data_IF_765999951780
#
_entry.id   IF_765999951780
#
_cell.length_a   1.000
_cell.length_b   1.000
_cell.length_c   1.000
_cell.angle_alpha   90.00
_cell.angle_beta   90.00
_cell.angle_gamma   90.00
#
_symmetry.space_group_name_H-M   'P 1'
#
loop_
_entity.id
_entity.type
_entity.pdbx_description
1 polymer ?
#
# COMPACT_ATOMS: atom_id res chain seq x y z
N UNK A 1 -10.73 4.25 5.96
CA UNK A 1 -11.33 5.62 4.95
C UNK A 1 -12.24 6.44 5.32
N UNK A 2 -12.00 7.44 5.27
CA UNK A 2 -13.21 8.59 5.74
C UNK A 2 -14.79 8.55 5.40
N UNK A 3 -14.86 7.60 3.73
CA UNK A 3 -16.34 6.95 3.77
C UNK A 3 -16.58 5.62 3.43
N UNK A 4 -15.09 5.26 2.99
CA UNK A 4 -15.49 3.49 2.42
C UNK A 4 -13.89 3.12 2.86
N UNK A 5 -13.97 2.05 4.01
CA UNK A 5 -13.02 1.35 3.84
C UNK A 5 -12.14 0.28 2.90
N UNK A 6 -12.71 -0.14 1.91
CA UNK A 6 -12.07 -0.96 1.20
C UNK A 6 -13.28 -0.96 -0.43
N UNK A 7 -12.74 -0.33 -1.42
CA UNK A 7 -13.91 -0.41 -2.75
C UNK A 7 -13.09 -1.39 -3.78
N UNK A 8 -13.97 -2.12 -3.87
CA UNK A 8 -13.45 -3.56 -4.98
C UNK A 8 -13.54 -2.78 -6.32
N UNK A 9 -13.39 -4.22 -7.00
CA UNK A 9 -12.57 -3.83 -8.61
C UNK A 9 -14.04 -3.65 -9.45
N UNK A 10 -15.26 -3.55 -8.69
CA UNK A 10 -16.18 -3.70 -9.60
C UNK A 10 -16.99 -1.87 -8.89
N UNK A 11 -16.40 -1.50 -7.38
CA UNK A 11 -17.23 -0.60 -7.00
C UNK A 11 -16.58 0.43 -7.85
N UNK A 12 -17.66 1.92 -7.61
CA UNK A 12 -17.77 3.12 -7.97
C UNK A 12 -17.85 3.63 -7.16
N UNK A 13 -16.88 4.99 -6.15
CA UNK A 13 -16.76 6.10 -5.39
C UNK A 13 -17.00 7.39 -6.50
N UNK A 14 -18.38 7.69 -6.25
CA UNK A 14 -18.03 9.09 -7.27
C UNK A 14 -18.86 10.99 -7.15
N UNK A 15 -18.56 11.88 -6.79
CA UNK A 15 -18.52 12.94 -6.56
C UNK A 15 -18.90 13.35 -5.13
N UNK A 16 -17.92 12.36 -4.35
CA UNK A 16 -18.27 12.40 -3.06
C UNK A 16 -17.62 13.66 -2.13
N UNK A 17 -17.53 13.88 -0.74
CA UNK A 17 -16.75 14.51 -0.28
C UNK A 17 -16.88 14.53 1.10
N UNK A 18 -15.73 14.03 1.57
CA UNK A 18 -14.91 13.53 3.12
C UNK A 18 -14.95 14.57 3.91
N UNK A 19 -15.37 15.17 5.01
CA UNK A 19 -14.81 16.19 5.85
C UNK A 19 -13.91 15.42 7.09
N UNK A 20 -14.10 14.11 7.20
CA UNK A 20 -13.59 13.10 8.09
C UNK A 20 -11.92 13.74 8.74
N UNK A 21 -11.65 14.17 9.73
CA UNK A 21 -10.62 13.56 10.39
C UNK A 21 -10.57 11.98 10.03
N UNK A 22 -9.16 11.35 10.04
CA UNK A 22 -9.02 9.73 9.69
C UNK A 22 -7.80 9.55 9.70
N UNK A 23 -7.59 8.54 10.72
CA UNK A 23 -6.39 7.97 11.48
C UNK A 23 -6.20 6.42 11.62
N UNK A 24 -5.21 6.07 11.25
CA UNK A 24 -5.28 4.40 10.90
C UNK A 24 -3.71 4.31 10.97
N UNK A 25 -3.61 2.84 10.89
CA UNK A 25 -1.58 2.44 10.85
C UNK A 25 -1.47 1.90 9.27
N UNK A 26 -2.67 1.55 8.61
CA UNK A 26 -2.07 0.88 7.09
C UNK A 26 -3.23 1.63 6.40
N UNK A 27 -2.79 1.94 4.84
CA UNK A 27 -3.88 1.76 4.00
C UNK A 27 -4.80 2.86 4.50
N UNK A 28 -4.76 4.49 4.98
CA UNK A 28 -5.54 5.34 5.65
C UNK A 28 -5.51 6.24 4.20
N UNK A 29 -6.32 6.77 4.12
CA UNK A 29 -7.10 7.53 3.27
C UNK A 29 -8.23 8.45 3.41
N UNK A 30 -8.38 9.75 2.70
CA UNK A 30 -9.87 10.71 3.05
C UNK A 30 -11.01 10.17 2.60
N UNK A 31 -11.14 9.68 1.64
CA UNK A 31 -11.97 9.07 0.80
C UNK A 31 -12.08 7.65 0.89
N UNK A 32 -10.69 6.57 0.65
CA UNK A 32 -10.96 5.15 0.71
C UNK A 32 -9.90 4.70 1.24
N UNK A 33 -9.78 3.70 2.54
CA UNK A 33 -8.25 3.21 2.86
C UNK A 33 -8.15 2.64 1.52
N UNK A 34 -8.16 1.31 1.06
CA UNK A 34 -7.76 0.37 -0.51
C UNK A 34 -8.88 0.96 -1.17
N UNK A 35 -8.54 0.94 -2.87
CA UNK A 35 -9.55 1.35 -3.67
C UNK A 35 -9.15 0.07 -4.98
N UNK A 36 -9.63 -0.65 -5.32
CA UNK A 36 -9.48 -1.93 -6.47
C UNK A 36 -10.48 -1.33 -7.69
N UNK A 37 -11.57 -0.19 -6.73
CA UNK A 37 -12.70 0.18 -8.46
C UNK A 37 -12.53 1.47 -9.19
N UNK A 38 -12.85 2.37 -8.96
CA UNK A 38 -13.31 3.76 -9.64
C UNK A 38 -13.38 4.77 -8.30
N UNK A 39 -12.62 5.77 -8.29
CA UNK A 39 -12.98 7.10 -7.88
C UNK A 39 -13.10 7.88 -8.78
N UNK A 40 -13.92 8.98 -9.26
CA UNK A 40 -13.82 10.07 -9.78
C UNK A 40 -14.74 11.12 -9.16
N UNK A 41 -14.04 12.32 -9.55
CA UNK A 41 -14.79 13.95 -8.92
C UNK A 41 -14.48 13.91 -7.41
N UNK A 42 -14.17 13.23 -6.77
CA UNK A 42 -14.08 13.02 -5.09
C UNK A 42 -13.38 14.08 -4.35
N UNK A 43 -13.80 14.87 -3.45
CA UNK A 43 -13.16 15.83 -2.62
C UNK A 43 -13.15 15.51 -0.78
N UNK A 44 -11.79 15.47 -0.70
CA UNK A 44 -11.50 15.25 0.38
C UNK A 44 -11.02 16.79 1.16
N UNK A 45 -11.24 17.05 1.89
CA UNK A 45 -11.16 18.48 3.01
C UNK A 45 -10.75 18.39 4.66
N UNK A 46 -10.89 17.20 4.66
CA UNK A 46 -10.50 16.04 6.41
C UNK A 46 -9.30 16.25 5.97
N UNK A 47 -8.51 16.06 7.07
CA UNK A 47 -6.92 15.65 7.49
C UNK A 47 -6.92 14.24 7.80
N UNK A 48 -5.47 14.20 7.51
CA UNK A 48 -5.31 12.23 7.11
C UNK A 48 -4.21 11.90 7.93
N UNK A 49 -4.14 11.39 9.07
CA UNK A 49 -2.76 11.01 9.85
C UNK A 49 -2.04 12.01 10.10
N UNK A 50 -2.63 13.65 10.48
CA UNK A 50 -1.74 14.76 10.43
C UNK A 50 -1.34 14.97 11.80
N UNK A 51 -2.19 14.04 12.88
CA UNK A 51 -1.80 14.41 14.32
C UNK A 51 -1.12 13.21 14.89
N UNK A 52 0.02 13.63 15.87
CA UNK A 52 0.75 12.73 16.24
C UNK A 52 -0.25 12.18 17.40
N UNK A 53 0.26 10.57 17.39
CA UNK A 53 -0.32 9.48 18.26
C UNK A 53 0.73 9.13 18.87
N UNK A 54 0.70 9.36 20.05
CA UNK A 54 1.74 8.67 21.15
C UNK A 54 0.86 7.45 21.21
N UNK A 55 1.47 6.17 20.55
CA UNK A 55 1.02 5.07 21.22
C UNK A 55 2.15 4.90 21.97
N UNK A 56 1.75 4.68 23.35
CA UNK A 56 2.49 4.26 24.26
C UNK A 56 2.51 2.78 24.55
N UNK A 57 3.34 2.50 23.87
CA UNK A 57 3.88 0.67 24.46
C UNK A 57 3.61 0.85 25.78
N UNK A 58 2.20 0.16 26.79
CA UNK A 58 2.32 0.21 27.75
C UNK A 58 3.77 -1.29 28.39
N UNK A 59 4.88 0.00 28.66
CA UNK A 59 5.91 -1.36 29.50
C UNK A 59 5.73 -1.42 30.61
N UNK A 60 4.29 -1.03 31.86
CA UNK A 60 4.18 -0.98 32.81
C UNK A 60 3.91 -2.57 33.35
N UNK A 61 3.37 -3.40 32.18
CA UNK A 61 3.43 -5.09 32.22
C UNK A 61 4.53 -5.96 31.68
N UNK A 62 5.67 -5.26 31.59
CA UNK A 62 6.47 -5.77 31.20
C UNK A 62 7.91 -6.48 32.38
N UNK A 63 8.17 -7.55 32.26
CA UNK A 63 8.92 -7.90 33.67
C UNK A 63 10.34 -7.07 33.75
N UNK A 64 10.85 -6.67 34.63
CA UNK A 64 11.79 -5.84 34.70
C UNK A 64 13.24 -6.10 34.05
N UNK A 65 13.46 -7.46 33.90
CA UNK A 65 14.62 -8.31 33.23
C UNK A 65 14.41 -7.95 31.49
N UNK A 66 12.99 -8.03 30.69
CA UNK A 66 12.57 -8.05 29.58
C UNK A 66 12.88 -6.32 29.57
N UNK A 67 12.42 -5.18 30.41
CA UNK A 67 12.51 -4.02 29.78
C UNK A 67 14.02 -3.70 29.80
N UNK A 68 15.03 -4.32 31.13
CA UNK A 68 16.67 -3.60 30.77
C UNK A 68 17.05 -4.19 29.58
N UNK A 69 16.91 -6.01 29.06
CA UNK A 69 17.50 -6.22 27.90
C UNK A 69 16.91 -5.70 26.44
N UNK A 70 15.97 -4.39 26.68
CA UNK A 70 15.14 -4.07 25.37
C UNK A 70 16.13 -3.07 25.36
N UNK A 71 16.24 -2.41 26.73
CA UNK A 71 17.15 -0.42 27.34
C UNK A 71 18.27 -0.72 26.99
N UNK A 72 19.03 -2.05 26.88
CA UNK A 72 20.39 -2.33 26.55
C UNK A 72 20.82 -2.71 25.50
N UNK A 73 20.42 -3.63 24.49
CA UNK A 73 20.06 -3.67 23.14
C UNK A 73 20.07 -2.35 22.30
N UNK A 74 19.23 -1.55 22.81
CA UNK A 74 18.17 -0.94 21.65
C UNK A 74 18.19 0.52 21.75
N UNK A 75 18.61 0.97 23.14
CA UNK A 75 19.15 2.23 23.04
C UNK A 75 18.10 3.03 23.75
N UNK A 76 17.85 4.00 24.08
CA UNK A 76 16.87 4.85 24.51
C UNK A 76 15.54 5.60 23.59
N UNK A 77 16.01 5.68 22.33
CA UNK A 77 15.56 6.08 21.33
C UNK A 77 14.00 4.41 21.09
N UNK A 78 14.24 3.44 21.20
CA UNK A 78 13.13 2.49 21.00
C UNK A 78 11.72 2.96 21.51
N UNK A 79 11.19 3.37 22.60
CA UNK A 79 10.08 4.08 23.14
C UNK A 79 9.72 5.02 22.16
N UNK A 80 10.43 5.94 21.21
CA UNK A 80 10.00 7.03 20.38
C UNK A 80 9.88 6.26 18.91
N UNK A 81 10.78 4.73 18.62
CA UNK A 81 10.34 4.68 17.27
C UNK A 81 9.67 3.36 16.84
N UNK A 82 8.79 2.16 17.65
CA UNK A 82 8.06 1.71 18.02
C UNK A 82 6.63 1.54 17.24
N UNK A 83 6.15 3.05 17.99
CA UNK A 83 4.70 3.32 17.96
C UNK A 83 4.24 4.12 16.82
N UNK A 84 4.49 4.59 15.22
CA UNK A 84 3.88 5.56 15.04
C UNK A 84 4.37 5.13 13.33
N UNK A 85 4.71 4.00 12.93
CA UNK A 85 4.18 3.51 11.58
C UNK A 85 3.29 3.49 10.48
N UNK A 86 2.78 4.57 10.65
CA UNK A 86 1.88 4.64 9.35
C UNK A 86 2.44 4.22 8.12
N UNK A 87 1.84 3.40 7.08
CA UNK A 87 2.10 3.27 6.07
C UNK A 87 1.34 3.63 4.61
N UNK A 88 1.12 3.75 3.73
CA UNK A 88 0.15 4.09 2.81
C UNK A 88 -0.78 4.91 3.00
N UNK A 89 -0.75 5.90 3.18
CA UNK A 89 -1.27 7.21 3.39
C UNK A 89 -1.35 8.41 2.70
N UNK A 90 -2.79 8.41 1.95
CA UNK A 90 -3.35 9.71 1.44
C UNK A 90 -4.62 10.66 1.54
N UNK A 91 -4.27 11.64 0.96
CA UNK A 91 -5.79 12.80 0.74
C UNK A 91 -6.76 11.85 0.38
N UNK A 92 -6.92 11.11 -0.43
CA UNK A 92 -8.03 10.37 -1.39
C UNK A 92 -7.75 8.81 -0.94
N UNK A 93 -6.77 8.21 -1.19
CA UNK A 93 -7.07 6.96 -0.99
C UNK A 93 -5.55 6.35 -0.61
N UNK A 94 -5.24 5.23 0.95
CA UNK A 94 -4.33 5.24 1.05
C UNK A 94 -3.48 4.08 0.39
N UNK A 95 -4.34 3.20 -0.53
CA UNK A 95 -3.49 2.36 -1.43
C UNK A 95 -4.73 2.29 -2.41
N UNK A 96 -3.97 2.17 -3.96
CA UNK A 96 -4.88 1.73 -5.03
C UNK A 96 -4.02 1.02 -6.03
N UNK A 97 -4.86 0.37 -6.36
CA UNK A 97 -4.38 -0.30 -7.50
C UNK A 97 -5.79 0.03 -8.57
N UNK A 98 -6.84 0.57 -8.11
CA UNK A 98 -7.82 0.71 -9.19
C UNK A 98 -7.49 2.44 -9.86
N UNK A 99 -8.52 3.13 -9.87
CA UNK A 99 -8.41 4.33 -10.98
C UNK A 99 -8.45 5.44 -10.12
N UNK A 100 -8.35 6.49 -9.86
CA UNK A 100 -8.54 7.78 -9.03
C UNK A 100 -8.29 8.85 -10.16
N UNK A 101 -9.61 9.04 -10.55
CA UNK A 101 -9.84 10.71 -11.91
C UNK A 101 -10.31 11.36 -10.79
N UNK A 102 -9.70 12.76 -11.72
CA UNK A 102 -10.38 13.91 -11.54
C UNK A 102 -10.96 14.50 -9.50
N UNK A 103 -10.35 13.90 -9.20
CA UNK A 103 -10.11 14.39 -7.46
C UNK A 103 -8.98 14.99 -6.66
N UNK A 104 -9.54 15.60 -5.57
CA UNK A 104 -8.84 17.09 -4.87
C UNK A 104 -8.75 16.37 -3.60
N UNK A 105 -7.72 16.95 -3.18
CA UNK A 105 -7.50 16.94 -1.46
C UNK A 105 -7.06 18.24 -1.34
N UNK A 106 -7.26 18.78 -0.29
CA UNK A 106 -7.41 20.07 0.47
C UNK A 106 -6.89 19.90 1.94
N UNK A 107 -7.39 18.53 2.51
CA UNK A 107 -7.09 18.49 4.38
C UNK A 107 -5.39 17.91 4.31
N UNK A 108 -4.90 18.02 4.90
CA UNK A 108 -3.37 17.61 5.64
C UNK A 108 -3.06 16.16 5.48
N UNK A 109 -2.10 16.24 4.93
CA UNK A 109 -1.93 14.42 5.00
C UNK A 109 -0.50 14.31 5.77
N UNK A 110 -0.45 13.33 6.72
CA UNK A 110 0.88 12.68 7.36
C UNK A 110 1.00 13.62 8.36
N UNK A 111 1.77 13.45 8.77
CA UNK A 111 2.71 14.25 10.19
C UNK A 111 4.31 14.17 9.86
N UNK A 112 5.32 14.98 10.28
CA UNK A 112 6.34 14.98 10.08
C UNK A 112 7.40 14.39 10.53
N UNK A 113 8.05 13.58 9.79
CA UNK A 113 9.28 12.66 10.63
C UNK A 113 8.08 11.35 10.59
N UNK A 114 7.26 11.34 10.39
CA UNK A 114 6.07 9.94 10.66
C UNK A 114 5.75 9.31 9.29
N UNK A 115 5.85 7.88 9.30
CA UNK A 115 5.02 7.06 7.88
C UNK A 115 5.95 7.55 6.60
N UNK A 116 5.50 5.94 6.22
CA UNK A 116 6.19 5.78 5.08
C UNK A 116 5.39 6.01 3.67
N UNK A 117 5.21 6.30 2.63
CA UNK A 117 4.31 6.03 0.91
C UNK A 117 3.20 7.16 1.74
N UNK A 118 3.78 8.27 1.84
CA UNK A 118 2.78 9.44 2.19
C UNK A 118 2.82 10.16 0.79
N UNK A 119 1.21 10.53 0.42
CA UNK A 119 0.55 11.34 -0.63
C UNK A 119 -0.25 12.47 -0.59
N UNK A 120 0.01 13.40 -1.40
CA UNK A 120 -1.34 14.17 -1.42
C UNK A 120 -2.70 13.41 -1.77
N UNK A 121 -2.79 12.41 -3.07
CA UNK A 121 -4.04 11.89 -3.11
C UNK A 121 -3.72 10.24 -3.43
N UNK A 122 -2.72 9.87 -3.37
CA UNK A 122 -2.48 8.38 -2.53
C UNK A 122 -1.27 8.22 -2.13
N UNK A 123 -1.29 7.41 -1.31
CA UNK A 123 0.01 7.01 -0.24
C UNK A 123 1.42 6.12 -1.43
N UNK A 124 -0.21 4.85 -1.72
CA UNK A 124 1.32 4.10 -2.82
C UNK A 124 0.00 3.61 -3.74
N UNK A 125 0.78 3.83 -5.08
CA UNK A 125 -0.48 2.91 -5.81
C UNK A 125 0.41 1.89 -7.40
N UNK A 126 -0.18 1.13 -7.86
CA UNK A 126 -0.14 0.49 -9.05
C UNK A 126 -0.69 0.56 -10.45
N UNK A 127 -2.18 1.29 -9.50
CA UNK A 127 -3.08 2.04 -10.69
C UNK A 127 -2.90 3.35 -11.36
N UNK A 128 -4.06 3.52 -11.95
CA UNK A 128 -3.62 4.87 -12.51
C UNK A 128 -4.67 6.20 -11.86
N UNK A 129 -3.55 7.39 -11.77
CA UNK A 129 -3.88 8.65 -11.60
C UNK A 129 -4.19 9.88 -12.70
N UNK A 130 -5.02 10.47 -12.75
CA UNK A 130 -4.99 11.38 -13.52
C UNK A 130 -6.44 12.69 -13.65
N UNK A 131 -6.17 14.06 -13.77
CA UNK A 131 -6.48 15.11 -13.21
C UNK A 131 -7.21 15.31 -11.65
N UNK A 132 -5.95 14.74 -11.14
CA UNK A 132 -5.67 14.94 -9.83
C UNK A 132 -5.26 15.89 -9.39
N UNK A 133 -5.58 16.91 -7.96
CA UNK A 133 -5.20 18.05 -7.59
C UNK A 133 -5.28 17.78 -6.06
N UNK A 134 -3.74 18.31 -5.70
CA UNK A 134 -4.06 18.11 -4.11
C UNK A 134 -3.38 19.65 -3.55
N UNK A 135 -3.80 20.42 -2.77
CA UNK A 135 -3.78 21.12 -2.19
C UNK A 135 -3.73 21.49 -0.52
N UNK A 136 -3.41 20.60 -0.09
CA UNK A 136 -2.89 20.51 1.47
C UNK A 136 -1.64 20.19 1.33
N UNK A 137 -1.33 20.45 2.77
CA UNK A 137 -0.09 20.18 3.31
C UNK A 137 0.71 18.70 3.52
N UNK A 138 1.55 18.06 3.01
CA UNK A 138 2.02 16.39 2.74
C UNK A 138 3.00 16.31 3.90
N UNK A 139 3.50 15.57 4.89
CA UNK A 139 3.89 15.36 5.61
C UNK A 139 4.62 13.55 5.78
N UNK A 140 5.67 13.29 6.02
CA UNK A 140 6.19 12.20 6.42
C UNK A 140 7.37 11.71 6.74
N UNK A 141 8.11 10.95 7.24
CA UNK A 141 9.55 10.25 6.77
C UNK A 141 10.08 10.02 5.50
N UNK A 142 9.46 8.93 5.22
CA UNK A 142 10.03 8.41 3.97
C UNK A 142 9.20 8.24 2.45
N UNK A 143 9.17 8.50 1.76
CA UNK A 143 8.58 8.08 0.18
C UNK A 143 7.55 9.43 0.56
N UNK A 144 7.85 10.65 0.47
CA UNK A 144 6.62 11.62 0.79
C UNK A 144 6.34 12.40 -0.76
N UNK A 145 5.06 12.85 -1.51
CA UNK A 145 4.96 13.13 -2.69
C UNK A 145 3.56 13.85 -2.81
N UNK A 146 3.71 15.17 -3.36
CA UNK A 146 2.73 15.92 -3.63
C UNK A 146 1.17 15.07 -4.11
N UNK A 147 1.63 13.95 -5.01
CA UNK A 147 0.31 13.10 -5.19
C UNK A 147 0.55 12.09 -5.06
N UNK A 148 1.50 11.18 -4.89
CA UNK A 148 1.78 9.51 -4.67
C UNK A 148 3.31 9.59 -3.72
N UNK A 149 2.89 9.30 -2.84
CA UNK A 149 3.96 8.89 -1.66
C UNK A 149 5.39 7.72 -2.87
N UNK A 150 4.10 6.50 -3.39
CA UNK A 150 5.14 5.75 -3.83
C UNK A 150 4.36 5.39 -5.34
N UNK A 151 4.38 4.90 -6.35
CA UNK A 151 4.45 4.52 -7.51
C UNK A 151 5.31 3.75 -8.03
N UNK A 152 3.93 2.72 -8.44
CA UNK A 152 5.01 1.41 -9.32
C UNK A 152 4.04 1.14 -11.05
N UNK A 153 4.75 0.73 -11.70
CA UNK A 153 4.39 1.09 -12.98
C UNK A 153 2.89 0.38 -13.26
N UNK A 154 2.28 1.02 -13.34
CA UNK A 154 0.91 0.18 -14.29
C UNK A 154 0.77 -0.55 -15.41
N UNK A 155 0.91 -1.85 -15.20
CA UNK A 155 1.03 -2.48 -16.28
C UNK A 155 -0.59 -3.16 -16.84
N UNK A 156 -1.23 -2.60 -17.30
CA UNK A 156 -2.40 -3.37 -18.53
C UNK A 156 -1.78 -4.42 -19.29
N UNK A 157 -2.21 -5.65 -18.84
CA UNK A 157 -1.92 -6.87 -19.92
C UNK A 157 -2.96 -7.02 -20.43
N UNK A 158 -2.94 -6.57 -21.58
CA UNK A 158 -3.98 -7.69 -23.04
C UNK A 158 -3.71 -8.42 -23.47
N UNK A 159 -4.57 -9.40 -22.22
CA UNK A 159 -4.28 -11.10 -22.13
C UNK A 159 -5.11 -11.53 -23.26
N UNK A 160 -4.81 -11.06 -24.53
CA UNK A 160 -5.94 -11.49 -25.67
C UNK A 160 -6.18 -13.01 -25.36
N UNK A 161 -7.01 -13.69 -26.32
CA UNK A 161 -7.17 -15.12 -26.20
C UNK A 161 -5.80 -16.23 -26.74
N UNK A 162 -4.80 -15.20 -28.13
CA UNK A 162 -3.61 -16.01 -28.63
C UNK A 162 -2.91 -15.41 -27.69
N UNK A 163 -2.56 -14.75 -26.84
CA UNK A 163 -1.46 -14.72 -26.09
C UNK A 163 -1.69 -15.68 -24.52
N UNK A 164 -2.84 -16.18 -24.25
CA UNK A 164 -3.34 -16.98 -23.36
C UNK A 164 -2.96 -18.61 -23.70
N UNK A 165 -3.04 -18.70 -25.61
CA UNK A 165 -3.24 -19.62 -25.45
C UNK A 165 -1.97 -20.12 -26.13
N UNK A 166 -0.49 -19.09 -26.28
CA UNK A 166 1.13 -19.26 -26.50
C UNK A 166 1.64 -19.41 -25.32
N UNK A 167 1.08 -19.04 -23.84
CA UNK A 167 1.02 -19.01 -22.87
C UNK A 167 0.95 -20.61 -22.40
N UNK A 168 -0.13 -20.93 -22.06
CA UNK A 168 -0.37 -22.55 -22.28
C UNK A 168 0.54 -23.85 -23.28
N UNK A 169 0.64 -22.78 -24.21
CA UNK A 169 1.89 -23.87 -25.01
C UNK A 169 2.93 -24.25 -24.62
N UNK A 170 3.58 -22.70 -24.00
CA UNK A 170 4.90 -22.72 -23.52
C UNK A 170 5.05 -22.96 -22.04
N UNK A 171 3.71 -23.31 -21.32
CA UNK A 171 3.81 -23.88 -20.30
C UNK A 171 4.03 -25.45 -20.34
N UNK A 172 3.13 -26.00 -21.01
CA UNK A 172 3.33 -27.33 -21.31
C UNK A 172 4.49 -27.89 -22.09
N UNK A 173 4.96 -27.07 -22.73
CA UNK A 173 6.52 -27.67 -23.31
C UNK A 173 7.50 -27.59 -21.89
N UNK A 174 7.24 -26.91 -21.45
CA UNK A 174 8.11 -26.45 -20.02
C UNK A 174 7.70 -27.80 -19.31
N UNK A 175 7.07 -28.10 -19.16
CA UNK A 175 6.08 -29.40 -18.37
C UNK A 175 6.68 -30.74 -18.90
N UNK A 176 6.69 -30.84 -20.36
CA UNK A 176 7.43 -32.09 -21.06
C UNK A 176 8.74 -31.84 -20.46
N UNK A 177 9.38 -31.06 -20.98
CA UNK A 177 10.99 -30.99 -20.74
C UNK A 177 11.21 -31.53 -19.31
N UNK A 178 10.87 -30.74 -18.39
CA UNK A 178 11.13 -31.51 -16.86
C UNK A 178 10.92 -32.43 -16.83
N UNK A 179 9.91 -33.08 -17.15
CA UNK A 179 9.58 -34.49 -17.02
C UNK A 179 9.65 -35.42 -17.71
N UNK A 180 10.67 -35.33 -19.18
CA UNK A 180 11.82 -35.98 -19.88
C UNK A 180 13.47 -35.58 -19.02
N UNK A 181 13.43 -34.45 -18.49
CA UNK A 181 14.78 -34.62 -17.67
C UNK A 181 14.79 -35.66 -16.52
N UNK A 182 12.98 -35.54 -15.88
CA UNK A 182 13.60 -36.56 -14.33
C UNK A 182 13.22 -37.82 -15.15
N UNK A 183 13.06 -38.44 -16.09
CA UNK A 183 13.25 -40.02 -16.47
C UNK A 183 14.45 -39.89 -17.21
N UNK A 184 14.92 -38.95 -17.80
CA UNK A 184 16.24 -39.30 -18.23
C UNK A 184 17.55 -39.19 -16.34
N UNK A 185 17.21 -38.54 -15.68
CA UNK A 185 17.79 -38.69 -14.25
C UNK A 185 17.59 -39.97 -14.16
N UNK A 186 16.29 -40.38 -13.95
CA UNK A 186 16.18 -42.18 -13.30
C UNK A 186 16.34 -43.03 -14.39
N UNK A 187 16.19 -42.79 -15.23
CA UNK A 187 17.26 -43.72 -16.63
C UNK A 187 18.67 -43.79 -16.30
N UNK A 188 19.16 -42.75 -15.55
CA UNK A 188 20.88 -42.56 -15.59
C UNK A 188 21.21 -43.43 -14.46
N UNK A 189 20.21 -43.32 -13.28
CA UNK A 189 20.47 -44.40 -12.01
C UNK A 189 20.50 -45.53 -12.10
N UNK A 190 19.49 -45.81 -12.87
CA UNK A 190 19.55 -47.31 -13.18
C UNK A 190 20.66 -47.92 -13.69
N UNK A 191 21.25 -47.57 -14.34
CA UNK A 191 22.51 -48.31 -15.28
C UNK A 191 23.98 -48.19 -14.13
N UNK A 192 23.25 -47.34 -12.97
CA UNK A 192 24.90 -47.43 -12.26
C UNK A 192 24.74 -48.11 -11.08
N UNK A 193 23.76 -49.28 -11.09
CA UNK A 193 23.44 -50.14 -10.03
C UNK A 193 23.51 -51.61 -10.87
#
# INVERSE_FOLDING_TARGET
>A
GGLVGRNETSGTIDHSTSRAMVSGAYATGGIVGYNLGVITGCTNVGAVNSEYQESALDMEGLPATLLELVKKDMGDDLSNNISNVSSDTGGIAGRSSGLILSSANAGDVGYAHVGYNVGGIVGRTDGLISGCVNQGLVQGRKDVGGIAGQAEPYVELDLDQSTINRLRTELDTLHTMVNGAADDMDGSTSLLN
#
